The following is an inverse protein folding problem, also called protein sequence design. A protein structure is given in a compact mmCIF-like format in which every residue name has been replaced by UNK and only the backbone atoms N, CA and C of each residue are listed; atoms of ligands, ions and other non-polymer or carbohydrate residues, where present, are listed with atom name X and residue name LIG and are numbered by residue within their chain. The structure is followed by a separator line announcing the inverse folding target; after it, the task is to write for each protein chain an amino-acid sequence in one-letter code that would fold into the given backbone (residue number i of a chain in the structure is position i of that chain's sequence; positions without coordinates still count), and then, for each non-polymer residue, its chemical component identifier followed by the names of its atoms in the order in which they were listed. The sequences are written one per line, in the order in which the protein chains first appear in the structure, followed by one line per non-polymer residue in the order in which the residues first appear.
data_IF_947009918190
#
_entry.id   IF_947009918190
#
_cell.length_a   1.000
_cell.length_b   1.000
_cell.length_c   1.000
_cell.angle_alpha   90.00
_cell.angle_beta   90.00
_cell.angle_gamma   90.00
#
_symmetry.space_group_name_H-M   'P 1'
#
loop_
_entity.id
_entity.type
_entity.pdbx_description
1 polymer ?
#
# COMPACT_ATOMS: atom_id res chain seq x y z
N UNK A 1 15.19 -2.38 -16.18
CA UNK A 1 13.82 -2.87 -15.36
C UNK A 1 12.57 -1.93 -15.65
N UNK A 2 11.47 -2.43 -15.77
CA UNK A 2 10.15 -1.79 -16.19
C UNK A 2 9.68 -1.17 -15.06
N UNK A 3 9.26 0.30 -15.08
CA UNK A 3 8.41 0.79 -13.67
C UNK A 3 7.41 1.60 -14.05
N UNK A 4 6.28 1.95 -13.39
CA UNK A 4 5.15 2.79 -14.10
C UNK A 4 5.92 4.23 -13.42
N UNK A 5 4.90 5.33 -13.95
CA UNK A 5 5.43 6.86 -13.86
C UNK A 5 4.54 7.41 -13.08
N UNK A 6 4.15 8.03 -12.03
CA UNK A 6 3.97 8.82 -11.59
C UNK A 6 2.12 9.34 -11.59
N UNK A 7 2.35 10.12 -12.95
CA UNK A 7 0.64 10.05 -14.30
C UNK A 7 0.08 8.69 -14.03
N UNK A 8 0.76 7.41 -14.55
CA UNK A 8 0.56 5.97 -14.37
C UNK A 8 -0.31 5.48 -13.44
N UNK A 9 0.65 5.94 -12.03
CA UNK A 9 0.02 5.42 -11.11
C UNK A 9 -1.09 6.52 -10.18
N UNK A 10 -1.06 7.33 -10.45
CA UNK A 10 -2.39 8.12 -10.56
C UNK A 10 -3.94 8.18 -11.07
N UNK A 11 -3.66 7.64 -12.43
CA UNK A 11 -4.70 7.42 -13.15
C UNK A 11 -4.87 5.31 -12.25
N UNK A 12 -3.95 4.74 -12.24
CA UNK A 12 -4.91 3.52 -11.62
C UNK A 12 -5.09 3.72 -10.30
N UNK A 13 -4.90 4.45 -9.52
CA UNK A 13 -5.63 4.82 -8.27
C UNK A 13 -6.68 5.36 -8.60
N UNK A 14 -6.95 6.22 -9.75
CA UNK A 14 -8.21 7.12 -9.99
C UNK A 14 -9.57 5.93 -10.20
N UNK A 15 -9.00 4.72 -11.07
CA UNK A 15 -9.99 3.31 -11.05
C UNK A 15 -9.81 2.10 -10.00
N UNK A 16 -9.57 3.43 -9.09
CA UNK A 16 -10.08 2.06 -7.71
C UNK A 16 -11.52 2.60 -7.22
N UNK A 17 -12.37 1.54 -6.99
CA UNK A 17 -14.01 1.46 -6.90
C UNK A 17 -14.06 2.43 -5.33
N UNK A 18 -13.04 2.27 -4.65
CA UNK A 18 -13.60 2.72 -3.08
C UNK A 18 -12.06 3.12 -2.69
N UNK A 19 -12.32 4.17 -1.26
CA UNK A 19 -10.94 4.49 -0.89
C UNK A 19 -10.53 3.44 0.05
N UNK A 20 -10.84 2.22 0.57
CA UNK A 20 -10.66 0.97 1.00
C UNK A 20 -9.18 0.82 -0.01
N UNK A 21 -9.62 0.34 -0.75
CA UNK A 21 -8.47 -0.20 -2.23
C UNK A 21 -7.44 1.12 -2.63
N UNK A 22 -8.34 2.27 -2.96
CA UNK A 22 -7.37 3.35 -3.18
C UNK A 22 -6.06 3.24 -1.89
N UNK A 23 -6.05 3.55 -1.00
CA UNK A 23 -5.06 3.37 0.46
C UNK A 23 -4.20 2.41 0.52
N UNK A 24 -4.70 0.86 -0.23
CA UNK A 24 -4.21 -0.09 0.19
C UNK A 24 -2.99 0.26 -1.34
N UNK A 25 -3.22 0.37 -2.33
CA UNK A 25 -2.00 0.80 -3.61
C UNK A 25 -1.38 1.79 -3.32
N UNK A 26 -1.80 2.90 -2.76
CA UNK A 26 -1.60 4.52 -2.49
C UNK A 26 -0.11 3.71 -1.65
N UNK A 27 -0.52 3.23 -0.37
CA UNK A 27 0.18 2.93 0.20
C UNK A 27 1.57 1.93 0.27
N UNK A 28 1.10 0.91 -0.88
CA UNK A 28 2.52 0.38 -1.53
C UNK A 28 3.25 1.06 -3.04
N UNK A 29 2.27 2.49 -3.56
CA UNK A 29 3.41 3.10 -3.93
C UNK A 29 3.98 3.69 -3.31
N UNK A 30 4.52 4.45 -1.99
CA UNK A 30 4.40 5.31 -1.51
C UNK A 30 5.46 4.46 -0.41
N UNK A 31 5.67 3.34 -0.16
CA UNK A 31 6.63 2.39 0.51
C UNK A 31 7.38 1.50 -0.34
N UNK A 32 6.94 0.46 -1.12
CA UNK A 32 7.69 -0.28 -1.72
C UNK A 32 7.41 -1.55 -1.45
N UNK A 33 6.53 -1.69 -0.49
CA UNK A 33 6.04 -2.98 0.59
C UNK A 33 5.72 -4.05 -0.66
N UNK A 34 5.74 -4.89 0.04
CA UNK A 34 5.53 -6.49 -0.38
C UNK A 34 3.85 -6.33 -0.60
N UNK A 35 3.03 -6.97 -1.40
CA UNK A 35 1.77 -7.49 -1.00
C UNK A 35 1.50 -7.82 0.37
N UNK A 36 1.85 -9.38 0.92
CA UNK A 36 2.10 -10.16 1.64
C UNK A 36 2.43 -8.76 3.42
N UNK A 37 3.30 -8.00 2.76
CA UNK A 37 3.98 -6.97 4.07
C UNK A 37 2.51 -6.44 4.30
N UNK A 38 1.69 -5.67 2.76
CA UNK A 38 0.57 -4.72 3.64
C UNK A 38 -0.61 -5.18 4.16
N UNK A 39 -1.16 -6.87 4.00
CA UNK A 39 -1.92 -7.39 4.31
C UNK A 39 -1.86 -7.52 6.13
N UNK A 40 -0.15 -7.35 6.56
CA UNK A 40 -0.28 -6.83 8.10
C UNK A 40 0.19 -5.93 8.35
N UNK A 41 0.00 -4.71 8.30
CA UNK A 41 -0.71 -3.52 8.00
C UNK A 41 -1.32 -3.09 9.50
N UNK A 42 -1.13 -2.60 10.62
CA UNK A 42 -2.31 -1.95 11.25
C UNK A 42 -1.93 -0.84 11.37
N UNK A 43 -3.15 0.34 12.20
CA UNK A 43 -3.25 1.48 12.22
C UNK A 43 -1.92 2.21 13.17
N UNK A 44 -1.18 1.01 14.15
CA UNK A 44 -0.29 1.22 14.46
C UNK A 44 1.17 1.01 13.93
N UNK A 45 0.83 0.69 12.78
CA UNK A 45 2.05 0.51 11.67
C UNK A 45 2.70 2.07 11.18
N UNK A 46 1.94 2.62 11.20
CA UNK A 46 1.94 4.33 10.82
C UNK A 46 2.24 5.11 12.03
N UNK A 47 3.20 6.39 11.58
CA UNK A 47 3.34 7.32 12.54
C UNK A 47 3.52 8.36 11.65
N UNK A 48 2.43 9.33 11.91
CA UNK A 48 1.81 10.19 10.67
C UNK A 48 2.20 11.92 11.50
N UNK A 49 2.35 11.70 13.03
CA UNK A 49 2.04 13.30 13.57
C UNK A 49 3.65 13.81 14.22
N UNK A 50 3.97 13.67 12.89
CA UNK A 50 6.02 14.04 12.98
C UNK A 50 6.44 14.61 12.17
N UNK A 51 7.58 15.66 12.19
CA UNK A 51 8.34 16.11 10.96
C UNK A 51 8.94 15.03 10.24
N UNK A 52 8.63 13.38 10.43
CA UNK A 52 9.41 13.02 9.42
C UNK A 52 8.83 11.62 9.64
N UNK A 53 7.25 11.43 8.66
CA UNK A 53 6.08 10.20 8.55
C UNK A 53 7.13 9.36 8.53
N UNK A 54 6.64 7.78 8.79
CA UNK A 54 7.18 6.77 8.90
C UNK A 54 6.02 5.51 8.76
N UNK A 55 6.03 4.74 8.36
CA UNK A 55 5.05 3.34 8.56
C UNK A 55 6.65 2.02 9.34
N UNK A 56 6.04 1.39 9.63
CA UNK A 56 6.51 0.09 10.35
C UNK A 56 6.41 -0.77 10.03
N UNK A 57 7.26 -1.84 8.98
CA UNK A 57 6.99 -2.66 8.21
C UNK A 57 7.66 -4.01 8.78
N UNK A 58 6.99 -5.00 8.84
CA UNK A 58 7.61 -6.47 9.54
C UNK A 58 7.70 -7.28 8.32
N UNK A 59 9.01 -7.81 8.32
CA UNK A 59 9.55 -8.46 7.07
C UNK A 59 8.31 -10.40 7.43
N UNK A 60 8.17 -10.61 6.12
CA UNK A 60 7.15 -11.73 6.25
C UNK A 60 8.15 -12.93 6.53
N UNK A 61 9.15 -12.93 6.03
CA UNK A 61 9.95 -14.34 7.08
C UNK A 61 10.08 -14.58 8.38
N UNK A 62 9.81 -13.12 9.27
CA UNK A 62 10.03 -12.93 10.43
C UNK A 62 8.65 -13.03 11.44
N UNK A 63 7.32 -13.67 10.68
CA UNK A 63 6.06 -13.57 11.07
C UNK A 63 6.02 -15.05 10.96
N UNK A 64 6.51 -15.89 10.31
CA UNK A 64 6.65 -17.44 10.08
C UNK A 64 6.81 -17.73 11.33
N UNK A 65 7.96 -17.05 11.88
CA UNK A 65 8.21 -17.45 13.37
C UNK A 65 7.44 -17.47 14.35
N UNK A 66 7.41 -17.85 15.20
CA UNK A 66 6.47 -17.85 16.76
C UNK A 66 7.35 -16.76 17.78
N UNK A 67 6.78 -16.02 17.97
CA UNK A 67 7.61 -14.69 19.05
C UNK A 67 7.19 -13.56 18.71
N UNK A 68 8.06 -12.57 19.96
CA UNK A 68 7.70 -11.28 18.99
C UNK A 68 9.07 -10.69 18.43
N UNK A 69 8.67 -10.35 17.35
CA UNK A 69 10.00 -10.15 16.40
C UNK A 69 11.20 -9.08 17.05
N UNK A 70 12.01 -9.68 16.68
CA UNK A 70 13.49 -8.73 16.90
C UNK A 70 13.51 -7.35 16.50
N UNK A 71 13.62 -6.25 17.52
CA UNK A 71 13.85 -5.10 16.96
C UNK A 71 14.34 -4.95 15.42
N UNK A 72 15.76 -5.73 15.38
CA UNK A 72 16.41 -5.12 14.01
C UNK A 72 15.55 -5.93 12.81
N UNK A 73 14.61 -6.39 12.59
CA UNK A 73 13.93 -7.04 11.84
C UNK A 73 12.68 -6.15 11.37
N UNK A 74 12.29 -5.23 11.51
CA UNK A 74 11.37 -3.54 11.51
C UNK A 74 11.96 -3.12 10.85
N UNK A 75 11.43 -2.32 9.71
CA UNK A 75 12.14 -1.67 8.61
C UNK A 75 11.06 -0.17 9.25
N UNK A 76 11.84 0.97 9.18
CA UNK A 76 11.10 2.38 9.11
C UNK A 76 11.32 2.91 7.68
N UNK A 77 9.87 2.72 6.75
CA UNK A 77 10.05 3.41 5.86
C UNK A 77 9.68 4.92 5.72
N UNK A 78 10.13 6.06 5.57
CA UNK A 78 9.95 6.93 5.47
C UNK A 78 8.97 7.42 4.62
N UNK A 79 7.59 8.13 4.82
CA UNK A 79 6.76 8.44 4.06
C UNK A 79 7.07 9.78 3.31
N UNK A 80 7.37 10.74 2.17
CA UNK A 80 8.35 11.63 1.82
C UNK A 80 6.80 12.31 1.09
N UNK A 81 5.85 11.78 0.28
CA UNK A 81 4.61 11.77 -0.03
C UNK A 81 3.32 12.56 1.01
N UNK A 82 3.28 14.08 0.99
CA UNK A 82 2.70 15.26 2.24
C UNK A 82 1.51 14.95 1.69
N UNK A 83 0.87 14.46 0.58
CA UNK A 83 -0.27 14.96 0.15
C UNK A 83 -0.70 13.12 0.56
N UNK A 84 0.10 11.96 -0.04
CA UNK A 84 -0.16 10.42 0.86
C UNK A 84 -0.27 10.61 2.17
N UNK A 85 0.06 10.79 2.96
CA UNK A 85 0.04 11.67 4.61
C UNK A 85 -1.20 12.07 5.15
N UNK A 86 -1.53 13.19 4.43
CA UNK A 86 -2.86 14.11 5.12
C UNK A 86 -3.59 12.85 4.42
N UNK A 87 -3.94 12.28 3.07
CA UNK A 87 -4.59 11.19 2.83
C UNK A 87 -4.87 10.18 3.72
N UNK A 88 -4.05 9.68 4.35
CA UNK A 88 -3.83 8.46 5.35
C UNK A 88 -4.35 9.17 6.63
N UNK A 89 -3.99 10.04 7.27
CA UNK A 89 -4.57 10.73 8.24
C UNK A 89 -6.01 10.88 8.04
N UNK A 90 -6.42 11.49 7.24
CA UNK A 90 -7.91 11.49 6.92
C UNK A 90 -8.77 10.16 6.78
N UNK A 91 -8.04 9.46 5.96
CA UNK A 91 -8.78 8.21 5.66
C UNK A 91 -8.69 7.32 7.34
N UNK A 92 -7.62 7.32 8.21
CA UNK A 92 -8.19 6.64 9.48
C UNK A 92 -8.92 7.57 10.20
N UNK A 93 -8.70 8.89 10.07
CA UNK A 93 -9.53 9.65 11.43
C UNK A 93 -11.15 8.87 10.92
N UNK A 94 -11.98 8.76 9.98
CA UNK A 94 -13.45 8.84 9.03
C UNK A 94 -13.48 7.03 9.37
N UNK A 95 -12.63 6.21 8.95
CA UNK A 95 -12.77 4.86 9.20
C UNK A 95 -12.54 3.92 10.15
N UNK A 96 -12.24 4.60 11.16
CA UNK A 96 -11.77 4.35 12.60
C UNK A 96 -11.48 3.00 12.78
N UNK A 97 -10.31 2.47 12.04
CA UNK A 97 -9.86 1.27 12.28
C UNK A 97 -9.23 0.66 13.40
N UNK A 98 -9.31 -0.29 14.00
CA UNK A 98 -9.09 -1.29 15.32
C UNK A 98 -7.68 -0.98 15.42
N UNK A 99 -7.38 -0.39 15.93
CA UNK A 99 -5.39 -0.26 16.75
C UNK A 99 -4.64 -1.24 15.83
N UNK A 100 -4.81 -2.50 16.56
CA UNK A 100 -4.13 -3.62 16.50
C UNK A 100 -4.59 -4.68 15.56
N UNK A 101 -5.93 -4.63 14.48
CA UNK A 101 -6.50 -5.17 13.27
C UNK A 101 -5.72 -4.72 12.18
N UNK A 102 -5.63 -5.33 10.90
CA UNK A 102 -5.21 -5.41 9.62
C UNK A 102 -6.12 -4.07 9.39
N UNK A 103 -5.82 -2.99 8.62
CA UNK A 103 -6.09 -2.56 7.84
C UNK A 103 -7.00 -2.66 6.62
N UNK A 104 -6.66 -3.77 5.58
CA UNK A 104 -6.77 -4.51 4.99
C UNK A 104 -6.99 -6.45 5.25
N UNK A 105 -8.13 -6.34 5.76
CA UNK A 105 -8.61 -7.94 6.37
C UNK A 105 -9.05 -8.94 4.95
N UNK A 106 -7.63 -8.99 4.51
CA UNK A 106 -8.43 -9.89 3.24
C UNK A 106 -7.10 -10.50 2.72
N UNK A 107 -7.05 -11.38 1.64
CA UNK A 107 -6.06 -11.81 1.32
C UNK A 107 -5.54 -11.09 0.04
N UNK A 108 -4.31 -11.86 -0.21
CA UNK A 108 -3.00 -11.20 -1.02
C UNK A 108 -4.23 -11.57 -2.63
N UNK A 109 -5.22 -12.84 -2.72
CA UNK A 109 -5.48 -12.96 -4.12
C UNK A 109 -6.47 -11.69 -4.01
N UNK A 110 -7.01 -11.62 -3.32
CA UNK A 110 -8.24 -10.57 -3.21
C UNK A 110 -7.42 -8.87 -3.47
N UNK A 111 -6.47 -9.10 -3.03
CA UNK A 111 -5.65 -7.83 -2.65
C UNK A 111 -5.43 -7.77 -4.27
N UNK A 112 -5.05 -9.02 -5.06
CA UNK A 112 -4.48 -9.38 -6.80
C UNK A 112 -5.50 -8.64 -7.63
N UNK A 113 -6.86 -9.07 -7.21
CA UNK A 113 -7.70 -9.60 -8.25
C UNK A 113 -8.24 -8.15 -7.96
N UNK A 114 -8.27 -6.76 -7.20
CA UNK A 114 -8.88 -5.50 -6.61
C UNK A 114 -7.55 -4.94 -8.07
N UNK A 115 -6.66 -5.17 -7.89
CA UNK A 115 -5.41 -4.54 -9.03
C UNK A 115 -5.82 -4.73 -10.45
N UNK A 116 -6.14 -6.05 -10.64
CA UNK A 116 -6.59 -6.89 -11.89
C UNK A 116 -7.75 -5.79 -12.57
N UNK A 117 -9.20 -5.81 -11.43
CA UNK A 117 -9.95 -4.92 -11.91
C UNK A 117 -10.30 -3.61 -12.46
N UNK A 118 -9.44 -3.19 -11.43
CA UNK A 118 -8.65 -1.52 -11.84
C UNK A 118 -8.17 -1.61 -13.00
N UNK A 119 -7.28 -2.26 -13.91
CA UNK A 119 -6.73 -2.60 -14.75
C UNK A 119 -7.88 -2.81 -15.99
N UNK A 120 -8.56 -3.24 -15.56
CA UNK A 120 -9.65 -4.07 -16.92
C UNK A 120 -10.55 -2.53 -16.58
N UNK A 121 -10.55 -1.72 -15.52
CA UNK A 121 -11.76 -0.20 -15.76
C UNK A 121 -11.26 0.69 -16.85
N UNK A 122 -9.88 0.75 -16.81
CA UNK A 122 -8.37 1.36 -17.01
C UNK A 122 -8.97 1.29 -18.53
N UNK A 123 -8.54 -0.06 -19.07
CA UNK A 123 -8.38 -0.35 -20.28
C UNK A 123 -10.20 -0.22 -21.43
N UNK A 124 -11.19 -0.34 -20.40
CA UNK A 124 -12.37 -0.35 -20.93
C UNK A 124 -12.75 0.90 -21.13
N UNK A 125 -11.96 2.18 -21.09
CA UNK A 125 -11.88 3.81 -21.31
C UNK A 125 -10.69 3.99 -22.01
N UNK A 126 -10.20 3.33 -22.76
CA UNK A 126 -9.10 2.92 -23.56
C UNK A 126 -8.24 3.80 -22.97
N UNK A 127 -7.73 3.71 -21.68
CA UNK A 127 -6.23 3.90 -20.52
C UNK A 127 -5.34 2.94 -20.73
N UNK A 128 -4.15 2.72 -21.31
CA UNK A 128 -3.45 1.71 -21.36
C UNK A 128 -1.62 2.12 -20.21
N UNK A 129 -1.40 0.78 -19.73
CA UNK A 129 -0.45 1.30 -18.98
C UNK A 129 0.91 1.11 -19.74
N UNK A 130 1.78 1.51 -19.94
CA UNK A 130 3.21 0.80 -20.61
C UNK A 130 3.66 -0.52 -20.27
N UNK A 131 3.82 -1.17 -18.80
CA UNK A 131 3.90 -2.43 -18.70
C UNK A 131 2.63 -3.38 -17.84
N UNK A 132 2.55 -4.12 -17.84
CA UNK A 132 1.97 -5.19 -16.97
C UNK A 132 1.58 -4.75 -15.30
N UNK A 133 0.56 -4.43 -15.03
CA UNK A 133 0.83 -3.61 -13.69
C UNK A 133 0.44 -5.20 -12.52
N UNK A 134 1.58 -4.92 -11.68
CA UNK A 134 1.37 -6.30 -10.97
C UNK A 134 1.80 -5.88 -9.65
N UNK A 135 1.32 -6.32 -7.99
CA UNK A 135 1.45 -6.07 -6.84
C UNK A 135 3.61 -5.68 -6.55
N UNK A 136 4.57 -6.03 -7.39
CA UNK A 136 5.54 -5.93 -7.39
C UNK A 136 5.73 -4.83 -8.41
N UNK A 137 5.22 -4.25 -9.24
CA UNK A 137 5.63 -3.38 -9.70
C UNK A 137 5.59 -1.83 -9.10
N UNK A 138 4.62 -1.46 -8.16
CA UNK A 138 5.09 -0.71 -7.44
C UNK A 138 6.48 -0.95 -6.47
N UNK A 139 6.81 -2.19 -6.23
CA UNK A 139 7.99 -1.76 -5.44
C UNK A 139 9.48 -1.57 -6.60
N UNK A 140 8.94 -1.88 -7.89
CA UNK A 140 10.05 -1.53 -8.69
C UNK A 140 10.40 0.18 -8.97
N UNK A 141 9.10 0.47 -8.73
CA UNK A 141 8.78 2.19 -9.10
C UNK A 141 9.00 2.78 -8.05
N UNK A 142 9.64 2.46 -6.68
CA UNK A 142 9.49 3.14 -5.22
C UNK A 142 10.71 3.43 -5.41
#
# INVERSE_FOLDING_TARGET
PAYLLAPEVSALLWYMPDQRHHMLFATMWNTGIRIGEARTLTPESFDLDGLRPFVRVLSEKVRARRGRPPKDEVRLVPLTDASFVRQMESWMVTTRPRRREPLWPVTDETMRNWLKQAVKRAEADGVHFSIPVTPHTFRHSY
#
